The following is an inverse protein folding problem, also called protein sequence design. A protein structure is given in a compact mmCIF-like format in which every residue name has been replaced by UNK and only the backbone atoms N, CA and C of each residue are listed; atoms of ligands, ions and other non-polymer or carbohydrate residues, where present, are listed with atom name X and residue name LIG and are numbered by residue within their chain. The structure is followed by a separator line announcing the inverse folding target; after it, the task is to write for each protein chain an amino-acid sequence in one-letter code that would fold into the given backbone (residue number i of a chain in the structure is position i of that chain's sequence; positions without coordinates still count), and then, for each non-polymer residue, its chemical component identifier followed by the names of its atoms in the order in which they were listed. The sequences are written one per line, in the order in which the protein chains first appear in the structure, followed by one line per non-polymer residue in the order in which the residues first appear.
data_IF_776006263454
#
_entry.id   IF_776006263454
#
_cell.length_a   1.000
_cell.length_b   1.000
_cell.length_c   1.000
_cell.angle_alpha   90.00
_cell.angle_beta   90.00
_cell.angle_gamma   90.00
#
_symmetry.space_group_name_H-M   'P 1'
#
loop_
_entity.id
_entity.type
_entity.pdbx_description
1 polymer ?
#
# COMPACT_ATOMS: atom_id res chain seq x y z
N UNK A 1 17.53 43.25 7.16
CA UNK A 1 16.14 43.26 7.33
C UNK A 1 15.91 41.99 7.41
N UNK A 2 15.16 41.32 8.59
CA UNK A 2 15.23 39.44 8.75
C UNK A 2 13.63 39.80 8.41
N UNK A 3 13.25 39.67 6.80
CA UNK A 3 11.84 38.99 6.66
C UNK A 3 11.70 37.50 7.30
N UNK A 4 11.06 37.50 8.74
CA UNK A 4 10.70 36.16 9.22
C UNK A 4 9.70 35.47 8.24
N UNK A 5 9.98 34.39 7.76
CA UNK A 5 8.83 33.48 6.66
C UNK A 5 7.64 33.36 7.75
N UNK A 6 6.39 33.00 7.20
CA UNK A 6 5.02 33.42 7.78
C UNK A 6 4.73 31.65 8.10
N UNK A 7 4.46 31.37 8.93
CA UNK A 7 4.08 29.90 10.05
C UNK A 7 4.33 28.80 9.51
N UNK A 8 4.82 27.87 9.73
CA UNK A 8 4.98 26.71 9.70
C UNK A 8 3.40 26.13 9.43
N UNK A 9 2.83 26.20 8.07
CA UNK A 9 1.48 25.34 7.87
C UNK A 9 1.37 23.85 8.63
N UNK A 10 0.91 23.72 9.48
CA UNK A 10 0.67 22.15 9.83
C UNK A 10 0.67 21.59 8.58
N UNK A 11 1.82 20.81 8.18
CA UNK A 11 1.71 20.02 7.30
C UNK A 11 0.46 19.00 8.11
N UNK A 12 -0.66 19.55 7.12
CA UNK A 12 -1.78 18.56 7.24
C UNK A 12 -1.41 17.42 6.15
N UNK A 13 -0.96 16.16 6.98
CA UNK A 13 -0.72 15.02 6.75
C UNK A 13 -1.54 14.31 5.88
N UNK A 14 -1.49 14.70 4.30
CA UNK A 14 -2.68 13.52 3.66
C UNK A 14 -2.01 12.22 4.49
N UNK A 15 -2.86 11.85 5.69
CA UNK A 15 -2.65 10.97 5.24
C UNK A 15 -4.29 9.95 4.67
N UNK A 16 -3.36 10.03 3.27
CA UNK A 16 -4.12 9.62 1.90
C UNK A 16 -5.09 7.92 2.92
N UNK A 17 -6.31 8.49 3.02
CA UNK A 17 -7.17 6.81 3.52
C UNK A 17 -7.34 6.35 2.17
N UNK A 18 -6.25 5.29 2.38
CA UNK A 18 -6.26 4.20 1.04
C UNK A 18 -7.28 2.68 1.84
N UNK A 19 -8.22 2.75 1.03
CA UNK A 19 -9.19 2.24 1.32
C UNK A 19 -8.97 0.58 1.27
N UNK A 20 -9.30 -0.42 2.69
CA UNK A 20 -9.00 -1.55 2.62
C UNK A 20 -9.49 -2.68 1.79
N UNK A 21 -8.76 -3.28 0.98
CA UNK A 21 -9.51 -4.55 -0.13
C UNK A 21 -10.18 -5.21 1.17
N UNK A 22 -9.63 -5.57 1.84
CA UNK A 22 -10.37 -7.00 3.25
C UNK A 22 -11.63 -6.41 4.02
N UNK A 23 -11.80 -4.58 3.92
CA UNK A 23 -13.23 -3.92 4.26
C UNK A 23 -13.66 -4.46 3.50
N UNK A 24 -13.42 -4.14 2.10
CA UNK A 24 -14.45 -4.20 1.35
C UNK A 24 -14.42 -5.83 -0.12
N UNK A 25 -13.98 -6.51 1.18
CA UNK A 25 -14.19 -7.73 0.38
C UNK A 25 -15.22 -8.39 0.33
N UNK A 26 -16.06 -8.68 0.61
CA UNK A 26 -17.47 -8.97 -0.25
C UNK A 26 -18.43 -8.46 -0.85
N UNK A 27 -17.94 -6.62 -1.18
CA UNK A 27 -18.46 -6.31 -2.56
C UNK A 27 -17.42 -6.23 -3.52
N UNK A 28 -15.83 -6.90 -3.67
CA UNK A 28 -15.30 -7.24 -4.60
C UNK A 28 -15.86 -8.80 -5.07
N UNK A 29 -16.09 -9.91 -4.13
CA UNK A 29 -16.61 -11.06 -4.37
C UNK A 29 -18.03 -10.67 -5.21
N UNK A 30 -18.97 -10.05 -5.00
CA UNK A 30 -19.84 -9.60 -5.15
C UNK A 30 -19.82 -9.14 -6.93
N UNK A 31 -18.94 -8.40 -6.81
CA UNK A 31 -18.54 -7.54 -8.37
C UNK A 31 -17.87 -8.76 -9.23
N UNK A 32 -17.46 -10.04 -8.80
CA UNK A 32 -16.71 -10.77 -9.45
C UNK A 32 -17.61 -11.99 -9.59
N UNK A 33 -19.09 -12.06 -9.50
CA UNK A 33 -19.89 -13.45 -9.45
C UNK A 33 -20.01 -13.71 -10.69
N UNK A 34 -19.68 -14.99 -11.43
CA UNK A 34 -20.00 -15.81 -12.51
C UNK A 34 -18.63 -15.21 -13.39
N UNK A 35 -17.39 -14.51 -12.61
CA UNK A 35 -16.28 -14.31 -13.91
C UNK A 35 -15.17 -15.18 -12.85
N UNK A 36 -14.51 -15.66 -13.87
CA UNK A 36 -13.01 -16.71 -13.17
C UNK A 36 -11.71 -15.09 -12.89
N UNK A 37 -11.21 -15.50 -11.73
CA UNK A 37 -11.17 -14.51 -10.97
C UNK A 37 -9.05 -15.10 -11.32
N UNK A 38 -8.58 -14.15 -11.65
CA UNK A 38 -7.11 -14.28 -11.68
C UNK A 38 -6.24 -13.12 -10.56
N UNK A 39 -5.33 -13.55 -10.07
CA UNK A 39 -4.78 -13.06 -8.63
C UNK A 39 -3.00 -13.17 -9.47
N UNK A 40 -2.70 -11.86 -9.27
CA UNK A 40 -1.28 -12.04 -9.54
C UNK A 40 -0.77 -10.64 -8.09
N UNK A 41 0.41 -11.71 -7.58
CA UNK A 41 0.84 -11.05 -6.30
C UNK A 41 2.24 -10.72 -6.72
N UNK A 42 3.02 -9.77 -5.87
CA UNK A 42 4.28 -9.11 -6.18
C UNK A 42 4.84 -10.55 -4.96
N UNK A 43 6.10 -10.28 -4.85
CA UNK A 43 6.94 -10.99 -3.80
C UNK A 43 7.25 -9.74 -2.42
N UNK A 44 8.29 -9.05 -2.81
CA UNK A 44 8.77 -8.36 -1.60
C UNK A 44 7.66 -6.83 -1.15
N UNK A 45 7.56 -7.55 -0.06
CA UNK A 45 6.59 -6.64 0.61
C UNK A 45 5.28 -6.99 0.45
N UNK A 46 5.09 -8.29 -0.38
CA UNK A 46 3.95 -8.65 -0.16
C UNK A 46 3.53 -10.12 0.51
N UNK A 47 4.21 -11.13 -0.31
CA UNK A 47 4.31 -12.26 0.17
C UNK A 47 5.63 -12.62 1.59
N UNK A 48 6.43 -11.58 1.08
CA UNK A 48 7.68 -12.07 1.97
C UNK A 48 7.83 -10.38 2.34
N UNK A 49 8.29 -10.29 4.04
CA UNK A 49 8.56 -9.29 3.93
C UNK A 49 9.76 -8.38 3.47
N UNK A 50 9.60 -6.81 3.46
CA UNK A 50 10.40 -5.77 2.59
C UNK A 50 12.11 -6.08 3.15
N UNK A 51 12.90 -6.45 2.40
CA UNK A 51 14.34 -6.86 2.85
C UNK A 51 15.31 -5.46 2.35
N UNK A 52 15.79 -4.93 3.69
CA UNK A 52 17.33 -3.54 3.65
C UNK A 52 18.16 -4.21 2.46
N UNK A 53 18.83 -5.45 2.71
CA UNK A 53 19.59 -5.87 2.17
C UNK A 53 19.12 -6.72 0.84
N UNK A 54 19.49 -6.54 -0.36
CA UNK A 54 19.17 -7.04 -1.34
C UNK A 54 19.92 -8.75 -1.53
N UNK A 55 21.09 -8.75 -1.08
CA UNK A 55 21.51 -10.13 -0.86
C UNK A 55 20.95 -11.27 0.43
N UNK A 56 19.89 -10.73 0.66
CA UNK A 56 19.21 -11.62 1.36
C UNK A 56 17.56 -11.41 1.15
N UNK A 57 17.35 -11.01 0.00
CA UNK A 57 15.50 -11.05 -0.59
C UNK A 57 16.09 -12.44 -1.45
N UNK A 58 15.61 -13.29 -0.33
CA UNK A 58 15.44 -15.14 -0.94
C UNK A 58 14.33 -15.43 -1.18
N UNK A 59 13.76 -16.14 -2.31
CA UNK A 59 12.69 -16.85 -2.89
C UNK A 59 13.06 -18.30 -2.28
N UNK A 60 11.95 -18.74 -1.52
CA UNK A 60 11.83 -19.97 -1.18
C UNK A 60 10.83 -20.95 -2.48
N UNK A 61 11.20 -21.72 -2.87
CA UNK A 61 10.65 -22.76 -3.21
C UNK A 61 9.47 -23.69 -3.36
#
# INVERSE_FOLDING_TARGET
MRAASPTRTVLKSSEHYHPSALKLFDQILYSAKGKQIVVFLDYDGTLAPIVVDADKAFMTT
#
